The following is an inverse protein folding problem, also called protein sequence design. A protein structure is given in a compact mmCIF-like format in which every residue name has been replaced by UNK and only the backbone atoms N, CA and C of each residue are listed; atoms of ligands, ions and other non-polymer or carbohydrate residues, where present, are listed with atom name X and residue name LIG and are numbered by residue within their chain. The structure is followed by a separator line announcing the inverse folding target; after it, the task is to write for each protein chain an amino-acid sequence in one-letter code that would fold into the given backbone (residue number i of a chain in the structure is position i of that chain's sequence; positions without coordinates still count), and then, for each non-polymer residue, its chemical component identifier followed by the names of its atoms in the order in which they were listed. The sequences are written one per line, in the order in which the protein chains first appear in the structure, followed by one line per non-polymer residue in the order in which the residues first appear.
data_IF_500304284833
#
_entry.id   IF_500304284833
#
_cell.length_a   1.000
_cell.length_b   1.000
_cell.length_c   1.000
_cell.angle_alpha   90.00
_cell.angle_beta   90.00
_cell.angle_gamma   90.00
#
_symmetry.space_group_name_H-M   'P 1'
#
loop_
_entity.id
_entity.type
_entity.pdbx_description
1 polymer ?
#
# COMPACT_ATOMS: atom_id res chain seq x y z
N UNK A 1 18.91 2.61 6.37
CA UNK A 1 18.14 1.66 6.83
C UNK A 1 16.60 1.70 6.97
N UNK A 2 15.86 0.88 7.08
CA UNK A 2 14.46 0.87 7.45
C UNK A 2 14.49 0.47 9.10
N UNK A 3 13.50 1.60 9.88
CA UNK A 3 14.27 1.74 10.77
C UNK A 3 12.96 2.17 12.05
N UNK A 4 11.70 2.27 11.46
CA UNK A 4 10.17 2.34 11.74
C UNK A 4 9.72 1.71 10.85
N UNK A 5 8.33 1.46 11.46
CA UNK A 5 7.39 0.49 10.90
C UNK A 5 5.81 0.72 11.72
N UNK A 6 4.76 0.65 11.15
CA UNK A 6 3.27 0.03 11.18
C UNK A 6 3.16 -1.64 11.50
N UNK A 7 2.88 -2.32 12.14
CA UNK A 7 2.61 -3.63 12.08
C UNK A 7 0.87 -3.89 12.70
N UNK A 8 -0.13 -4.62 11.91
CA UNK A 8 -1.41 -4.28 12.67
C UNK A 8 -2.66 -4.98 11.55
N UNK A 9 -3.20 -5.90 12.70
CA UNK A 9 -4.43 -6.82 11.97
C UNK A 9 -5.50 -6.14 11.65
N UNK A 10 -6.25 -6.12 10.84
CA UNK A 10 -7.37 -6.34 10.04
C UNK A 10 -8.39 -6.92 10.37
N UNK A 11 -9.03 -6.91 11.04
CA UNK A 11 -10.26 -8.44 11.02
C UNK A 11 -11.43 -8.19 10.53
N UNK A 12 -11.92 -8.66 9.34
CA UNK A 12 -13.12 -8.86 8.55
C UNK A 12 -14.34 -8.30 9.07
N UNK A 13 -15.14 -8.36 9.14
CA UNK A 13 -16.70 -8.79 9.44
C UNK A 13 -17.11 -9.58 9.00
N UNK A 14 -18.12 -10.58 9.33
CA UNK A 14 -18.41 -11.86 8.07
C UNK A 14 -19.29 -11.23 6.96
N UNK A 15 -19.07 -11.64 5.85
CA UNK A 15 -19.20 -11.40 4.41
C UNK A 15 -18.87 -10.62 4.14
N UNK A 16 -17.62 -9.60 4.78
CA UNK A 16 -16.86 -8.42 4.23
C UNK A 16 -15.52 -8.90 3.94
N UNK A 17 -15.09 -9.86 3.76
CA UNK A 17 -13.89 -10.71 4.00
C UNK A 17 -13.33 -10.12 2.79
N UNK A 18 -13.93 -10.69 1.47
CA UNK A 18 -13.20 -10.41 -0.14
C UNK A 18 -13.58 -8.34 -0.40
N UNK A 19 -14.17 -7.80 0.13
CA UNK A 19 -14.58 -5.96 -0.35
C UNK A 19 -13.10 -5.47 0.30
N UNK A 20 -12.79 -6.42 2.08
CA UNK A 20 -11.48 -5.90 2.69
C UNK A 20 -10.37 -6.60 1.81
N UNK A 21 -10.09 -7.49 1.27
CA UNK A 21 -9.18 -8.17 0.29
C UNK A 21 -8.97 -7.36 -0.96
N UNK A 22 -10.27 -7.20 -1.75
CA UNK A 22 -10.13 -5.91 -2.41
C UNK A 22 -9.61 -4.76 -2.43
N UNK A 23 -10.22 -4.05 -1.23
CA UNK A 23 -9.77 -2.34 -0.94
C UNK A 23 -7.82 -2.48 -0.34
N UNK A 24 -7.14 -3.88 0.04
CA UNK A 24 -6.15 -3.85 0.13
C UNK A 24 -5.16 -4.03 -1.26
N UNK A 25 -6.03 -4.89 -1.86
CA UNK A 25 -5.28 -4.86 -3.32
C UNK A 25 -5.30 -3.62 -3.99
N UNK A 26 -6.26 -2.67 -4.35
CA UNK A 26 -6.51 -1.43 -4.62
C UNK A 26 -5.91 -0.59 -4.12
N UNK A 27 -5.21 -0.77 -2.88
CA UNK A 27 -4.35 0.59 -1.84
C UNK A 27 -2.76 0.68 -2.47
N UNK A 28 -2.11 -0.91 -3.10
CA UNK A 28 -0.81 -0.63 -3.57
C UNK A 28 -0.40 0.53 -4.41
N UNK A 29 -1.09 0.87 -5.56
CA UNK A 29 -0.66 1.99 -6.08
C UNK A 29 -0.51 3.21 -5.47
N UNK A 30 -0.96 3.22 -4.21
CA UNK A 30 -1.32 4.70 -3.41
C UNK A 30 -0.38 4.40 -2.54
N UNK A 31 0.10 3.01 -2.50
CA UNK A 31 1.45 2.86 -1.25
C UNK A 31 2.82 3.42 -2.04
N UNK A 32 3.06 2.67 -3.56
CA UNK A 32 3.97 3.63 -4.81
C UNK A 32 3.67 4.84 -5.17
N UNK A 33 2.85 5.36 -4.95
CA UNK A 33 3.59 6.89 -4.82
C UNK A 33 3.10 7.64 -3.52
N UNK A 34 3.93 7.09 -2.17
CA UNK A 34 4.32 7.54 -1.01
C UNK A 34 5.60 7.50 -1.27
N UNK A 35 6.26 8.42 -1.38
CA UNK A 35 7.81 8.46 -1.64
C UNK A 35 8.52 8.01 -0.17
N UNK A 36 8.03 8.21 1.32
CA UNK A 36 8.52 8.14 2.26
C UNK A 36 8.08 6.23 3.22
N UNK A 37 7.61 6.04 2.34
CA UNK A 37 6.98 4.22 2.63
C UNK A 37 7.77 3.48 1.81
N UNK A 38 9.46 2.92 2.44
CA UNK A 38 10.40 2.16 1.69
C UNK A 38 9.62 0.74 1.31
N UNK A 39 9.18 0.44 1.90
CA UNK A 39 8.46 -0.87 1.99
C UNK A 39 6.83 -1.00 2.46
N UNK A 40 5.72 -1.73 2.01
CA UNK A 40 4.41 -1.25 2.03
C UNK A 40 4.57 -3.24 1.55
N UNK A 41 3.35 -4.12 2.68
CA UNK A 41 2.63 -5.42 2.40
C UNK A 41 1.42 -5.30 2.84
N UNK A 42 0.21 -5.74 2.15
CA UNK A 42 -0.32 -6.14 2.68
C UNK A 42 -0.91 -7.75 2.53
N UNK A 43 -1.54 -8.05 3.72
CA UNK A 43 -0.99 -9.86 3.72
C UNK A 43 -2.50 -10.41 4.37
N UNK A 44 -2.94 -11.73 4.43
CA UNK A 44 -4.14 -12.38 4.51
C UNK A 44 -2.95 -13.41 5.65
N UNK A 45 -3.59 -13.27 6.85
CA UNK A 45 -3.54 -14.89 7.94
C UNK A 45 -4.44 -15.66 7.49
N UNK A 46 -5.75 -16.09 7.77
CA UNK A 46 -6.71 -16.40 7.31
C UNK A 46 -8.09 -15.75 6.64
N UNK A 47 -8.88 -16.49 6.98
CA UNK A 47 -9.97 -16.13 5.93
C UNK A 47 -10.94 -14.68 6.19
N UNK A 48 -10.65 -14.28 7.54
CA UNK A 48 -11.03 -13.31 8.32
C UNK A 48 -9.93 -12.53 8.52
N UNK A 49 -9.12 -12.58 8.79
CA UNK A 49 -7.73 -11.79 9.38
C UNK A 49 -6.75 -11.54 8.21
N UNK A 50 -6.11 -10.32 7.90
CA UNK A 50 -5.75 -9.57 7.18
C UNK A 50 -4.41 -8.78 7.90
N UNK A 51 -3.67 -7.78 7.08
CA UNK A 51 -2.89 -7.07 8.02
C UNK A 51 -2.04 -6.55 6.97
N UNK A 52 -1.50 -5.46 7.46
CA UNK A 52 -0.31 -4.37 7.15
C UNK A 52 0.67 -3.95 7.82
N UNK A 53 1.83 -4.36 6.85
CA UNK A 53 3.13 -4.21 7.41
C UNK A 53 3.00 -2.94 6.54
N UNK A 54 4.08 -1.64 6.56
CA UNK A 54 5.04 -0.78 6.42
C UNK A 54 6.23 -0.71 6.94
N UNK A 55 7.32 -0.20 6.05
CA UNK A 55 8.92 0.66 6.56
C UNK A 55 9.29 2.00 6.19
N UNK A 56 9.73 2.54 7.35
CA UNK A 56 10.28 3.89 6.90
C UNK A 56 11.56 3.80 7.23
N UNK A 57 12.24 5.10 7.22
CA UNK A 57 13.81 5.41 7.35
C UNK A 57 13.66 5.64 8.57
N UNK A 58 12.65 6.57 8.61
CA UNK A 58 12.36 7.63 10.23
C UNK A 58 10.96 7.94 10.44
N UNK A 59 10.80 8.08 11.25
CA UNK A 59 8.99 8.83 12.01
C UNK A 59 8.53 9.55 11.02
N UNK A 60 9.60 10.63 10.65
CA UNK A 60 8.48 11.82 9.72
C UNK A 60 8.58 10.89 8.56
N UNK A 61 8.75 10.20 7.98
CA UNK A 61 7.92 9.04 6.56
C UNK A 61 6.82 8.06 7.18
N UNK A 62 7.27 7.75 8.83
CA UNK A 62 5.72 7.15 9.28
C UNK A 62 4.65 8.04 9.66
N UNK A 63 5.07 8.98 10.02
CA UNK A 63 3.47 9.99 10.08
C UNK A 63 3.27 10.72 9.08
N UNK A 64 4.09 10.44 7.81
CA UNK A 64 3.33 10.95 6.71
C UNK A 64 2.49 10.02 5.95
N UNK A 65 2.51 8.62 6.23
CA UNK A 65 2.21 7.65 6.42
C UNK A 65 0.88 7.44 6.86
N UNK A 66 0.84 7.68 8.21
CA UNK A 66 -0.45 7.41 8.61
C UNK A 66 -1.72 8.96 8.34
N UNK A 67 -0.39 9.74 7.61
CA UNK A 67 -1.79 10.79 7.40
C UNK A 67 -2.28 10.49 5.80
N UNK A 68 -1.89 9.36 5.32
CA UNK A 68 -1.75 9.40 3.71
C UNK A 68 -3.02 8.76 3.38
N UNK A 69 -3.09 8.32 2.01
CA UNK A 69 -4.39 8.60 1.32
C UNK A 69 -4.91 6.88 1.63
N UNK A 70 -3.74 5.68 2.12
CA UNK A 70 -4.38 4.49 2.59
C UNK A 70 -5.04 4.35 3.79
N UNK A 71 -4.42 5.25 4.87
CA UNK A 71 -4.92 5.02 6.28
C UNK A 71 -6.45 5.90 6.17
N UNK A 72 -6.42 6.90 5.81
CA UNK A 72 -7.47 7.62 5.36
C UNK A 72 -9.18 6.69 5.01
N UNK A 73 -8.50 6.01 3.79
CA UNK A 73 -9.34 5.54 3.00
C UNK A 73 -9.80 3.94 3.99
N UNK A 74 -9.11 3.21 4.78
CA UNK A 74 -9.54 2.83 5.74
C UNK A 74 -10.26 2.94 6.64
N UNK A 75 -9.62 4.09 7.34
CA UNK A 75 -10.65 4.84 8.63
C UNK A 75 -12.14 5.07 7.87
N UNK A 76 -12.24 5.35 6.89
CA UNK A 76 -13.80 6.36 6.14
C UNK A 76 -13.97 4.86 6.05
N UNK A 77 -13.58 3.77 5.92
CA UNK A 77 -14.56 2.05 5.48
C UNK A 77 -14.52 1.04 6.80
N UNK A 78 -13.57 2.09 8.10
CA UNK A 78 -13.38 0.74 9.42
C UNK A 78 -14.76 0.35 9.41
N UNK A 79 -15.45 1.07 10.14
CA UNK A 79 -17.01 0.66 10.59
C UNK A 79 -17.79 -0.24 9.50
N UNK A 80 -17.16 -0.22 8.66
CA UNK A 80 -18.29 -1.28 7.04
C UNK A 80 -17.36 -2.24 7.15
N UNK A 81 -16.25 -2.37 7.15
CA UNK A 81 -15.68 -3.56 7.05
C UNK A 81 -15.01 -4.40 7.94
N UNK A 82 -14.61 -3.77 9.08
CA UNK A 82 -13.95 -4.36 10.23
C UNK A 82 -14.74 -4.77 11.59
N UNK A 83 -14.46 -5.94 12.02
CA UNK A 83 -15.24 -6.25 13.57
C UNK A 83 -14.54 -4.82 14.86
N UNK A 84 -13.66 -4.63 14.59
CA UNK A 84 -13.25 -3.38 15.30
C UNK A 84 -12.23 -2.61 14.53
N UNK A 85 -11.88 -1.46 15.37
CA UNK A 85 -11.05 -0.64 14.93
C UNK A 85 -9.60 -1.26 15.39
N UNK A 86 -8.62 -1.13 14.07
CA UNK A 86 -7.30 -1.75 14.21
C UNK A 86 -6.80 -0.57 14.89
N UNK A 87 -6.13 -1.38 15.86
CA UNK A 87 -4.96 -0.91 16.70
C UNK A 87 -3.57 -0.87 15.99
N UNK A 88 -3.01 0.74 15.93
CA UNK A 88 -2.36 1.01 14.83
C UNK A 88 -0.68 1.17 15.53
N UNK A 89 0.11 -0.52 15.29
CA UNK A 89 1.07 -0.91 16.34
C UNK A 89 2.19 -0.35 16.03
N UNK A 90 2.89 0.69 16.25
CA UNK A 90 4.33 1.24 16.13
C UNK A 90 5.11 0.98 16.20
N UNK A 91 5.98 -0.07 15.57
CA UNK A 91 7.34 -0.78 15.69
C UNK A 91 8.44 0.30 15.35
N UNK A 92 9.53 -0.45 16.27
CA UNK A 92 11.33 -0.25 15.46
C UNK A 92 11.82 -1.40 15.08
N UNK A 93 12.11 -1.39 13.84
CA UNK A 93 13.25 -2.25 13.06
C UNK A 93 14.46 -2.61 13.24
N UNK A 94 14.62 -3.71 14.03
CA UNK A 94 15.75 -4.22 14.53
C UNK A 94 17.06 -4.29 13.27
N UNK A 95 16.42 -4.89 11.98
CA UNK A 95 17.33 -5.66 11.42
C UNK A 95 16.32 -5.27 9.62
N UNK A 96 16.62 -4.82 8.81
CA UNK A 96 16.32 -5.18 7.89
C UNK A 96 17.17 -5.53 6.56
N UNK A 97 16.67 -6.32 5.28
CA UNK A 97 17.48 -6.77 4.34
C UNK A 97 16.08 -6.28 2.99
N UNK A 98 16.53 -5.40 2.31
CA UNK A 98 15.66 -5.00 0.77
C UNK A 98 16.74 -5.47 -0.38
N UNK A 99 16.16 -6.07 -1.07
CA UNK A 99 16.54 -5.90 -2.31
C UNK A 99 16.08 -4.69 -2.97
N UNK A 100 16.97 -4.14 -3.98
CA UNK A 100 16.30 -3.24 -5.03
C UNK A 100 15.65 -4.80 -5.92
N UNK A 101 14.67 -3.81 -6.02
CA UNK A 101 13.79 -5.01 -7.86
C UNK A 101 14.74 -4.32 -9.33
N UNK A 102 14.43 -5.05 -10.09
CA UNK A 102 15.31 -4.53 -11.05
C UNK A 102 14.61 -3.11 -11.66
N UNK A 103 15.42 -2.51 -11.96
CA UNK A 103 15.02 -0.86 -12.63
C UNK A 103 14.36 -1.28 -14.00
N UNK A 104 13.23 -2.04 -13.94
CA UNK A 104 12.61 -2.17 -15.43
C UNK A 104 10.99 -0.95 -15.09
N UNK A 105 11.01 0.10 -16.06
CA UNK A 105 9.82 0.90 -16.29
C UNK A 105 9.80 2.05 -15.11
N UNK A 106 10.83 2.59 -15.30
CA UNK A 106 10.99 3.88 -15.49
C UNK A 106 10.92 4.51 -16.95
N UNK A 107 10.11 5.23 -17.78
CA UNK A 107 10.74 5.72 -19.20
C UNK A 107 10.27 4.39 -20.26
N UNK A 108 9.23 4.58 -20.67
CA UNK A 108 8.74 3.12 -21.94
C UNK A 108 7.15 3.49 -22.44
N UNK A 109 6.36 3.83 -21.67
CA UNK A 109 5.01 3.65 -22.19
C UNK A 109 4.35 4.79 -22.93
N UNK A 110 4.63 5.65 -22.56
CA UNK A 110 4.35 7.18 -22.96
C UNK A 110 4.80 7.30 -24.96
N UNK A 111 6.15 6.80 -25.18
CA UNK A 111 6.11 7.12 -26.50
C UNK A 111 5.92 6.36 -27.40
N UNK A 112 5.48 5.12 -27.25
CA UNK A 112 4.49 4.34 -27.98
C UNK A 112 3.25 4.71 -28.06
N UNK A 113 2.05 5.45 -27.24
CA UNK A 113 0.87 5.97 -27.39
C UNK A 113 1.21 7.66 -28.32
N UNK A 114 2.28 8.11 -28.33
CA UNK A 114 2.61 9.46 -29.16
C UNK A 114 3.12 8.70 -30.65
N UNK A 115 3.42 7.90 -30.75
CA UNK A 115 3.63 7.17 -31.94
C UNK A 115 2.37 6.62 -32.79
N UNK A 116 1.35 5.84 -32.30
CA UNK A 116 0.58 5.90 -32.82
C UNK A 116 -0.69 6.63 -33.18
N UNK A 117 -0.49 8.21 -32.38
CA UNK A 117 -1.53 8.91 -33.09
C UNK A 117 -0.99 9.64 -33.62
N UNK A 118 -0.05 9.80 -34.20
CA UNK A 118 0.59 10.61 -35.45
C UNK A 118 0.85 9.92 -36.84
N UNK A 119 0.38 8.56 -37.02
CA UNK A 119 0.42 7.79 -37.66
C UNK A 119 -1.29 7.15 -38.49
N UNK A 120 -2.23 7.61 -37.80
CA UNK A 120 -3.46 7.61 -37.55
C UNK A 120 -4.70 8.63 -38.24
N UNK A 121 -3.71 9.55 -38.92
CA UNK A 121 -4.49 10.73 -39.66
C UNK A 121 -4.45 10.42 -40.92
N UNK A 122 -4.40 9.74 -41.97
CA UNK A 122 -4.77 9.82 -43.16
C UNK A 122 -5.06 8.37 -44.28
N UNK A 123 -6.92 8.06 -43.77
CA UNK A 123 -7.31 7.44 -44.55
C UNK A 123 -8.99 8.32 -44.46
#
# INVERSE_FOLDING_TARGET
MVTKGFAFLLKAKPGKEQELEDFLKAAEPLAEAEPDTTTWFAYKVDDETYGIFDGFLDDAGRQAHAEGMIATGLMARADELLMETPELTKVDILASKLTRGPVEKMMGQDQEMMGQKMMGQDR
#
